data_IF_688941701801
#
_entry.id   IF_688941701801
#
_cell.length_a   1.000
_cell.length_b   1.000
_cell.length_c   1.000
_cell.angle_alpha   90.00
_cell.angle_beta   90.00
_cell.angle_gamma   90.00
#
_symmetry.space_group_name_H-M   'P 1'
#
loop_
_entity.id
_entity.type
_entity.pdbx_description
1 polymer ?
#
# COMPACT_ATOMS: atom_id res chain seq x y z
N UNK A 1 -5.71 -48.97 9.46
CA UNK A 1 -4.61 -48.53 8.58
C UNK A 1 -3.90 -47.60 8.80
N UNK A 2 -3.10 -48.13 9.36
CA UNK A 2 -2.12 -46.54 10.15
C UNK A 2 -1.16 -46.40 8.94
N UNK A 3 -0.95 -44.79 8.59
CA UNK A 3 -0.06 -44.39 7.17
C UNK A 3 1.35 -45.01 7.86
N UNK A 4 2.15 -45.19 6.94
CA UNK A 4 3.47 -45.86 6.83
C UNK A 4 4.13 -44.97 7.09
N UNK A 5 5.28 -45.02 7.51
CA UNK A 5 6.02 -43.87 7.78
C UNK A 5 7.12 -43.09 6.43
N UNK A 6 6.88 -43.88 5.25
CA UNK A 6 7.10 -43.64 3.79
C UNK A 6 6.29 -42.46 3.18
N UNK A 7 5.07 -42.82 3.94
CA UNK A 7 4.22 -41.64 3.49
C UNK A 7 4.14 -40.81 3.86
N UNK A 8 4.19 -40.55 5.38
CA UNK A 8 4.44 -38.99 5.95
C UNK A 8 5.67 -38.38 5.48
N UNK A 9 7.25 -39.16 5.46
CA UNK A 9 7.74 -38.46 4.70
C UNK A 9 7.62 -37.85 3.29
N UNK A 10 7.30 -38.33 2.48
CA UNK A 10 6.75 -38.33 1.33
C UNK A 10 5.90 -36.52 1.19
N UNK A 11 4.62 -36.39 2.25
CA UNK A 11 4.13 -35.14 2.62
C UNK A 11 4.58 -34.03 3.09
N UNK A 12 5.95 -34.91 3.66
CA UNK A 12 6.87 -33.56 4.22
C UNK A 12 7.90 -33.33 3.06
N UNK A 13 8.51 -33.51 1.92
CA UNK A 13 9.29 -33.49 1.33
C UNK A 13 8.40 -32.38 0.15
N UNK A 14 7.15 -32.70 -0.10
CA UNK A 14 5.86 -32.26 -1.23
C UNK A 14 5.91 -30.55 -0.84
N UNK A 15 6.00 -30.26 0.75
CA UNK A 15 5.28 -29.12 1.51
C UNK A 15 6.90 -28.49 1.44
N UNK A 16 7.86 -28.83 1.16
CA UNK A 16 8.93 -27.86 1.45
C UNK A 16 9.19 -27.11 -0.28
N UNK A 17 8.78 -27.81 -1.05
CA UNK A 17 9.19 -27.52 -2.45
C UNK A 17 7.78 -26.56 -2.57
N UNK A 18 6.51 -26.52 -2.23
CA UNK A 18 5.74 -25.80 -2.77
C UNK A 18 5.92 -24.48 -1.74
N UNK A 19 6.30 -23.98 -0.53
CA UNK A 19 6.52 -23.42 -0.06
C UNK A 19 7.93 -22.64 -0.46
N UNK A 20 8.75 -23.10 -1.40
CA UNK A 20 9.99 -22.50 -2.12
C UNK A 20 9.57 -21.95 -3.24
N UNK A 21 8.17 -22.31 -4.28
CA UNK A 21 7.97 -21.61 -5.24
C UNK A 21 7.12 -20.60 -4.86
N UNK A 22 6.22 -20.15 -3.88
CA UNK A 22 5.23 -19.62 -3.45
C UNK A 22 5.72 -18.00 -2.91
N UNK A 23 7.16 -18.53 -2.30
CA UNK A 23 7.62 -16.85 -1.84
C UNK A 23 8.41 -16.49 -3.01
N UNK A 24 9.04 -17.23 -3.81
CA UNK A 24 10.02 -16.80 -5.00
C UNK A 24 9.39 -16.18 -6.34
N UNK A 25 8.20 -15.39 -6.26
CA UNK A 25 7.38 -14.65 -6.88
C UNK A 25 6.91 -13.64 -6.87
N UNK A 26 7.16 -13.50 -5.65
CA UNK A 26 6.62 -11.92 -4.92
C UNK A 26 7.86 -11.35 -4.26
N UNK A 27 9.32 -12.20 -4.57
CA UNK A 27 10.72 -11.36 -4.04
C UNK A 27 11.38 -11.71 -5.19
N UNK A 28 11.19 -11.32 -6.31
CA UNK A 28 12.23 -11.20 -7.84
C UNK A 28 12.03 -9.50 -8.72
N UNK A 29 13.08 -8.88 -8.33
CA UNK A 29 13.95 -8.60 -9.07
C UNK A 29 13.40 -6.53 -9.07
N UNK A 30 14.42 -6.20 -8.54
CA UNK A 30 13.88 -4.44 -8.72
C UNK A 30 13.54 -3.89 -7.57
N UNK A 31 14.39 -3.14 -6.42
CA UNK A 31 14.35 -1.99 -5.81
C UNK A 31 13.45 -2.35 -4.55
N UNK A 32 14.46 -3.07 -2.69
CA UNK A 32 14.07 -2.79 -1.85
C UNK A 32 14.58 -1.70 -1.28
N UNK A 33 13.84 -0.58 -1.61
CA UNK A 33 14.31 0.79 -1.08
C UNK A 33 13.47 1.37 -0.47
N UNK A 34 13.56 0.25 0.95
CA UNK A 34 12.12 0.42 2.21
C UNK A 34 11.69 -0.55 2.41
N UNK A 35 11.30 -1.07 3.63
CA UNK A 35 9.70 -2.16 3.94
C UNK A 35 9.05 -0.60 3.89
N UNK A 36 7.67 -0.83 3.16
CA UNK A 36 7.09 0.33 3.34
C UNK A 36 5.57 -0.20 1.96
N UNK A 37 4.89 -1.28 2.67
CA UNK A 37 3.97 -1.85 1.84
C UNK A 37 3.21 -0.55 1.33
N UNK A 38 2.69 -0.03 0.47
CA UNK A 38 1.46 0.72 -0.36
C UNK A 38 0.02 0.43 0.84
N UNK A 39 0.02 1.88 1.79
CA UNK A 39 -1.57 2.18 2.51
C UNK A 39 -2.63 1.90 1.75
N UNK A 40 -3.31 1.20 1.25
CA UNK A 40 -5.21 1.23 1.11
C UNK A 40 -5.80 1.78 1.56
N UNK A 41 -6.50 2.67 1.73
CA UNK A 41 -8.02 3.32 3.05
C UNK A 41 -8.63 3.92 1.73
N UNK A 42 -9.59 4.69 3.01
CA UNK A 42 -11.09 5.44 2.70
C UNK A 42 -10.02 6.90 3.53
N UNK A 43 -10.51 7.93 2.25
CA UNK A 43 -10.24 9.59 2.82
C UNK A 43 -11.65 9.97 4.15
N UNK A 44 -11.60 10.19 5.21
CA UNK A 44 -12.83 10.86 5.90
C UNK A 44 -13.32 11.94 5.51
N UNK A 45 -14.82 11.77 5.11
CA UNK A 45 -15.10 13.32 4.46
C UNK A 45 -15.23 13.83 3.15
N UNK A 46 -15.20 14.80 2.89
CA UNK A 46 -15.63 15.15 1.81
C UNK A 46 -13.73 15.38 1.06
N UNK A 47 -13.66 15.07 -0.02
CA UNK A 47 -12.66 15.39 -0.59
C UNK A 47 -12.77 16.36 -1.43
N UNK A 48 -12.09 17.54 -1.57
CA UNK A 48 -12.24 18.88 -2.57
C UNK A 48 -10.78 18.84 -3.40
N UNK A 49 -10.04 18.05 -3.31
CA UNK A 49 -8.85 18.38 -4.27
C UNK A 49 -7.30 18.20 -3.33
N UNK A 50 -6.75 18.20 -4.31
CA UNK A 50 -5.16 18.34 -3.32
C UNK A 50 -4.92 20.19 -3.34
N UNK A 51 -4.03 20.49 -2.15
CA UNK A 51 -3.68 21.43 -1.84
C UNK A 51 -2.39 21.39 -0.63
N UNK A 52 -1.74 22.24 -0.45
CA UNK A 52 -0.58 22.25 0.30
C UNK A 52 -0.80 22.59 1.24
N UNK A 53 -0.53 22.16 2.46
CA UNK A 53 -1.10 22.33 3.60
C UNK A 53 -2.22 21.76 4.20
N UNK A 54 -3.14 21.06 2.85
CA UNK A 54 -4.18 20.15 3.31
C UNK A 54 -4.10 18.91 3.96
N UNK A 55 -4.89 18.28 5.10
CA UNK A 55 -4.77 17.60 6.06
C UNK A 55 -5.77 16.47 5.84
N UNK A 56 -5.60 15.10 5.40
CA UNK A 56 -6.51 13.78 4.73
C UNK A 56 -6.30 12.97 6.14
N UNK A 57 -7.13 12.53 6.70
CA UNK A 57 -7.87 11.87 7.51
C UNK A 57 -8.42 10.19 6.64
N UNK A 58 -7.74 9.88 7.16
CA UNK A 58 -8.04 8.05 6.52
C UNK A 58 -8.90 7.70 8.01
N UNK A 59 -9.62 6.01 6.81
CA UNK A 59 -10.60 5.83 7.75
C UNK A 59 -9.87 4.73 8.80
N UNK A 60 -8.85 4.32 8.68
CA UNK A 60 -8.14 3.46 10.20
C UNK A 60 -7.55 4.75 10.90
N UNK A 61 -7.69 6.21 10.80
CA UNK A 61 -7.38 7.32 11.97
C UNK A 61 -5.90 7.80 11.63
N UNK A 62 -5.08 6.96 10.66
CA UNK A 62 -3.58 7.97 10.19
C UNK A 62 -4.43 9.79 9.76
N UNK A 63 -3.53 10.55 9.75
CA UNK A 63 -3.44 11.80 9.22
C UNK A 63 -2.51 12.01 7.88
N UNK A 64 -2.23 12.49 6.87
CA UNK A 64 -1.47 12.36 6.25
C UNK A 64 -1.65 14.10 5.98
N UNK A 65 -0.65 15.02 5.50
CA UNK A 65 -0.03 16.52 5.11
C UNK A 65 0.04 16.50 3.98
N UNK A 66 -0.15 17.09 3.40
CA UNK A 66 0.61 17.59 1.60
C UNK A 66 1.45 18.37 1.78
N UNK A 67 2.65 18.29 1.35
CA UNK A 67 3.68 19.22 1.46
C UNK A 67 4.60 19.84 0.27
N UNK A 68 3.72 19.36 -1.22
CA UNK A 68 3.67 19.69 -2.05
C UNK A 68 2.94 20.53 -2.83
N UNK A 69 2.88 21.85 -3.57
CA UNK A 69 1.89 22.72 -4.48
C UNK A 69 1.09 21.90 -5.23
N UNK A 70 1.28 20.40 -5.77
CA UNK A 70 0.37 19.73 -6.38
C UNK A 70 -1.36 20.01 -6.33
N UNK A 71 -1.78 20.32 -7.56
CA UNK A 71 -3.28 20.90 -7.59
C UNK A 71 -4.11 19.79 -7.89
N UNK A 72 -5.10 19.22 -7.44
CA UNK A 72 -6.14 18.40 -8.18
C UNK A 72 -7.36 19.26 -7.91
N UNK A 73 -7.70 20.25 -8.81
CA UNK A 73 -9.58 20.81 -8.51
C UNK A 73 -10.17 20.67 -9.19
N UNK A 74 -11.49 21.08 -8.87
CA UNK A 74 -12.78 20.51 -9.41
C UNK A 74 -13.15 19.16 -9.11
N UNK A 75 -12.25 18.40 -7.88
CA UNK A 75 -12.99 17.05 -7.39
C UNK A 75 -13.48 17.57 -6.23
N UNK A 76 -14.86 16.82 -5.95
CA UNK A 76 -15.61 16.65 -4.81
C UNK A 76 -16.09 14.96 -5.02
N UNK A 77 -15.41 14.62 -3.95
CA UNK A 77 -16.12 13.48 -3.76
C UNK A 77 -16.04 13.22 -1.99
N UNK A 78 -17.57 12.43 -1.79
CA UNK A 78 -16.89 11.91 0.01
C UNK A 78 -16.59 10.78 -0.04
N UNK A 79 -15.84 10.43 0.94
CA UNK A 79 -14.99 9.17 1.49
C UNK A 79 -14.39 8.52 -0.14
N UNK A 80 -13.81 9.12 -0.71
CA UNK A 80 -12.62 8.44 -1.64
C UNK A 80 -11.98 7.75 -1.14
N UNK A 81 -11.80 5.99 -1.99
CA UNK A 81 -10.71 5.69 -1.93
C UNK A 81 -9.37 6.19 -2.40
N UNK A 82 -8.29 5.61 -1.43
CA UNK A 82 -7.22 6.50 -1.59
C UNK A 82 -5.77 5.36 -1.35
N UNK A 83 -4.98 5.51 -2.55
CA UNK A 83 -3.55 4.52 -2.03
C UNK A 83 -2.24 5.72 -1.61
N UNK A 84 -1.57 5.02 -0.46
CA UNK A 84 -0.62 5.93 -0.60
C UNK A 84 0.56 4.74 -0.91
N UNK A 85 1.43 5.71 -1.43
CA UNK A 85 2.84 5.08 -1.92
C UNK A 85 4.46 5.14 -1.38
N UNK A 86 4.90 4.81 -0.57
CA UNK A 86 6.48 5.37 -1.28
C UNK A 86 6.81 5.18 -2.07
N UNK A 87 7.85 6.53 -2.47
CA UNK A 87 9.05 7.21 -3.52
C UNK A 87 10.27 7.00 -2.89
N UNK A 88 10.73 7.22 -3.95
CA UNK A 88 12.45 7.81 -3.70
C UNK A 88 12.77 8.38 -1.78
N UNK A 89 13.61 8.64 -1.81
CA UNK A 89 14.13 9.43 -0.55
C UNK A 89 13.24 9.64 0.45
N UNK A 90 12.12 8.10 1.07
CA UNK A 90 11.48 8.67 2.64
C UNK A 90 10.03 9.39 2.18
N UNK A 91 9.87 9.97 0.52
CA UNK A 91 8.87 10.34 0.35
C UNK A 91 7.32 9.63 0.09
N UNK A 92 6.84 10.40 0.33
CA UNK A 92 4.89 9.19 -0.21
C UNK A 92 4.14 10.07 -0.68
N UNK A 93 3.72 9.58 -1.42
CA UNK A 93 2.86 9.95 -2.67
C UNK A 93 1.70 9.46 -2.47
N UNK A 94 0.45 10.63 -2.45
CA UNK A 94 -0.71 10.06 -2.09
C UNK A 94 -2.00 10.29 -3.36
N UNK A 95 -2.57 9.05 -3.64
CA UNK A 95 -3.33 9.07 -5.26
C UNK A 95 -4.88 9.08 -4.84
N UNK A 96 -5.87 9.42 -5.06
CA UNK A 96 -7.40 9.16 -4.95
C UNK A 96 -7.60 8.76 -6.00
N UNK A 97 -8.22 7.50 -5.68
CA UNK A 97 -9.08 6.41 -6.64
C UNK A 97 -9.97 6.44 -8.05
N UNK A 98 -9.79 6.61 -9.03
CA UNK A 98 -10.01 7.53 -10.05
C UNK A 98 -9.58 8.53 -10.75
N UNK A 99 -8.35 9.13 -10.00
CA UNK A 99 -7.47 10.08 -10.59
C UNK A 99 -5.89 9.63 -10.57
N UNK A 100 -5.22 10.32 -11.58
CA UNK A 100 -4.04 9.86 -12.09
C UNK A 100 -3.01 10.73 -10.93
N UNK A 101 -3.52 11.86 -10.88
CA UNK A 101 -3.00 13.21 -10.01
C UNK A 101 -2.43 12.53 -8.64
N UNK A 102 -1.26 12.54 -8.20
CA UNK A 102 -0.52 11.98 -7.36
C UNK A 102 -0.11 13.81 -6.10
N UNK A 103 0.04 13.45 -4.62
CA UNK A 103 0.06 14.52 -3.91
C UNK A 103 1.74 14.29 -2.92
N UNK A 104 2.52 14.64 -3.18
CA UNK A 104 3.73 14.40 -2.09
C UNK A 104 2.95 14.90 -0.33
N UNK A 105 2.98 13.72 0.28
CA UNK A 105 2.45 13.62 1.23
C UNK A 105 3.35 13.31 2.59
N UNK A 106 3.15 13.48 4.19
CA UNK A 106 3.78 13.22 5.11
C UNK A 106 3.01 13.09 5.99
N UNK A 107 3.19 11.79 7.00
CA UNK A 107 2.56 11.03 8.25
C UNK A 107 2.45 12.26 8.81
N UNK A 108 1.55 12.74 9.60
CA UNK A 108 1.43 13.86 11.16
C UNK A 108 0.89 13.11 12.11
N UNK A 109 0.18 11.84 11.98
CA UNK A 109 -0.68 10.75 12.99
C UNK A 109 -0.79 9.67 12.46
#
# INVERSE_FOLDING_TARGET
MVLDAAAIERIREEAREEGRREVKEQHRGFFDFGSSEPIVSTLVGEFRGFGKGQQYTLANGQVWEQIEDARLSGVRKTNPGVTIKPGLFNVWYMRIDGYSTQAKVRRIK
#
